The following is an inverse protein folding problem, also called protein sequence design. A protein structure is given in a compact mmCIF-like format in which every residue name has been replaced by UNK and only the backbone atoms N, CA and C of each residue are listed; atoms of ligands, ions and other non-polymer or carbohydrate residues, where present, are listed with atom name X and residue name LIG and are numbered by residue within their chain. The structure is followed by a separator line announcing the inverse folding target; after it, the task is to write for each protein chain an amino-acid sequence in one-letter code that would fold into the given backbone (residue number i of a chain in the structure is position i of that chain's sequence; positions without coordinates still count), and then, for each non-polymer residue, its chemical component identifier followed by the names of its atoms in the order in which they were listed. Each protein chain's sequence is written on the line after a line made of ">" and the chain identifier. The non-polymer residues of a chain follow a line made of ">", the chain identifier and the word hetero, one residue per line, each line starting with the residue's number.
data_IF_936865451671
#
_entry.id   IF_936865451671
#
_cell.length_a   1.000
_cell.length_b   1.000
_cell.length_c   1.000
_cell.angle_alpha   90.00
_cell.angle_beta   90.00
_cell.angle_gamma   90.00
#
_symmetry.space_group_name_H-M   'P 1'
#
loop_
_entity.id
_entity.type
_entity.pdbx_description
1 polymer ?
#
# COMPACT_ATOMS: atom_id res chain seq x y z
N UNK A 1 -51.07 -2.74 11.79
CA UNK A 1 -51.64 -2.17 11.51
C UNK A 1 -50.66 -1.07 10.93
N UNK A 2 -50.40 -0.36 9.44
CA UNK A 2 -49.97 0.79 9.17
C UNK A 2 -49.22 1.75 10.34
N UNK A 3 -47.58 1.51 9.72
CA UNK A 3 -47.00 1.99 8.85
C UNK A 3 -47.74 3.57 8.13
N UNK A 4 -47.42 5.17 9.30
CA UNK A 4 -47.16 6.22 8.82
C UNK A 4 -45.97 7.53 8.80
N UNK A 5 -45.27 6.12 10.29
CA UNK A 5 -43.91 7.69 10.07
C UNK A 5 -43.05 7.16 9.21
N UNK A 6 -42.89 6.82 8.03
CA UNK A 6 -42.06 6.40 6.76
C UNK A 6 -42.79 7.09 5.79
N UNK A 7 -43.21 8.12 5.44
CA UNK A 7 -44.38 8.32 4.52
C UNK A 7 -43.91 10.23 4.55
N UNK A 8 -43.66 10.67 5.86
CA UNK A 8 -43.77 12.45 6.03
C UNK A 8 -42.00 12.78 5.62
N UNK A 9 -40.87 12.00 5.85
CA UNK A 9 -39.54 12.37 5.66
C UNK A 9 -39.10 12.10 3.92
N UNK A 10 -40.00 11.46 3.14
CA UNK A 10 -40.14 11.39 1.61
C UNK A 10 -40.69 12.37 0.93
N UNK A 11 -41.09 13.50 1.44
CA UNK A 11 -42.40 13.89 0.55
C UNK A 11 -41.28 15.56 0.50
N UNK A 12 -40.56 15.66 1.72
CA UNK A 12 -39.48 17.20 1.15
C UNK A 12 -38.79 17.16 0.51
N UNK A 13 -38.94 16.10 -0.68
CA UNK A 13 -37.79 15.93 -1.55
C UNK A 13 -38.61 15.90 -3.35
N UNK A 14 -39.80 16.35 -3.11
CA UNK A 14 -40.79 16.97 -4.17
C UNK A 14 -39.97 17.68 -5.23
N UNK A 15 -38.61 18.18 -5.24
CA UNK A 15 -38.10 19.20 -5.96
C UNK A 15 -38.45 19.29 -7.63
N UNK A 16 -39.37 19.83 -7.63
CA UNK A 16 -39.83 20.75 -8.88
C UNK A 16 -39.59 20.55 -9.91
N UNK A 17 -39.73 19.87 -11.64
CA UNK A 17 -38.86 19.90 -12.64
C UNK A 17 -38.48 21.20 -13.04
N UNK A 18 -38.84 22.00 -12.53
CA UNK A 18 -38.44 23.28 -13.30
C UNK A 18 -38.03 24.57 -12.18
N UNK A 19 -37.70 24.23 -11.36
CA UNK A 19 -36.68 25.47 -10.25
C UNK A 19 -35.70 25.96 -10.78
N UNK A 20 -35.04 26.62 -12.15
CA UNK A 20 -34.11 26.93 -12.18
C UNK A 20 -33.88 28.07 -11.32
N UNK A 21 -33.63 27.75 -9.67
CA UNK A 21 -33.25 29.25 -9.34
C UNK A 21 -31.68 28.99 -9.52
N UNK A 22 -31.36 30.24 -9.96
CA UNK A 22 -30.06 30.50 -9.75
C UNK A 22 -29.81 30.27 -8.62
N UNK A 23 -29.23 29.81 -7.76
CA UNK A 23 -28.35 29.87 -6.43
C UNK A 23 -27.01 31.26 -7.08
N UNK A 24 -27.41 32.09 -6.85
CA UNK A 24 -26.61 33.10 -6.78
C UNK A 24 -25.92 33.63 -5.48
N UNK A 25 -25.47 31.86 -4.54
CA UNK A 25 -24.68 32.07 -3.97
C UNK A 25 -23.20 33.17 -3.70
N UNK A 26 -22.90 33.55 -2.87
CA UNK A 26 -21.17 34.09 -2.82
C UNK A 26 -20.17 32.85 -3.19
N UNK A 27 -19.53 32.81 -4.06
CA UNK A 27 -18.35 31.55 -4.33
C UNK A 27 -17.67 31.73 -3.17
N UNK A 28 -17.98 30.62 -2.40
CA UNK A 28 -16.95 30.26 -1.25
C UNK A 28 -15.55 30.02 -1.80
N UNK A 29 -14.34 30.82 -1.88
CA UNK A 29 -13.06 30.09 -1.88
C UNK A 29 -12.28 29.95 -0.59
N UNK A 30 -12.22 28.56 -0.40
CA UNK A 30 -11.50 28.49 1.05
C UNK A 30 -10.33 28.71 1.03
N UNK A 31 -9.93 29.19 2.50
CA UNK A 31 -8.04 29.68 2.29
C UNK A 31 -7.27 28.68 1.56
N UNK A 32 -6.33 29.68 1.05
CA UNK A 32 -5.05 28.39 0.55
C UNK A 32 -4.35 27.49 1.52
N UNK A 33 -4.18 26.55 0.95
CA UNK A 33 -3.19 25.38 2.38
C UNK A 33 -1.81 26.07 2.35
N UNK A 34 -1.82 26.63 3.34
CA UNK A 34 0.20 26.73 3.69
C UNK A 34 0.94 25.81 4.11
N UNK A 35 1.89 25.47 3.69
CA UNK A 35 2.92 24.81 3.55
C UNK A 35 3.86 24.74 4.31
N UNK A 36 4.25 25.86 5.16
CA UNK A 36 5.21 26.34 5.84
C UNK A 36 6.47 25.38 6.70
N UNK A 37 5.57 24.38 6.98
CA UNK A 37 6.59 23.32 7.91
C UNK A 37 6.85 22.04 6.99
N UNK A 38 7.70 22.08 5.93
CA UNK A 38 7.90 21.07 4.95
C UNK A 38 9.36 21.84 4.92
N UNK A 39 10.61 20.88 5.24
CA UNK A 39 11.90 21.56 4.93
C UNK A 39 12.42 20.62 3.59
N UNK A 40 12.55 21.48 3.15
CA UNK A 40 13.39 21.04 1.77
C UNK A 40 14.04 19.97 1.80
N UNK A 41 14.65 18.82 0.84
CA UNK A 41 15.35 17.85 0.72
C UNK A 41 16.26 18.12 -0.49
N UNK A 42 17.35 18.00 0.00
CA UNK A 42 18.66 18.52 -0.96
C UNK A 42 18.70 17.39 -2.25
N UNK A 43 17.74 16.30 -2.32
CA UNK A 43 17.96 15.29 -3.35
C UNK A 43 16.73 15.33 -3.75
N UNK A 44 15.86 15.67 -4.42
CA UNK A 44 14.29 15.71 -4.46
C UNK A 44 13.89 14.45 -5.05
N UNK A 45 14.88 14.12 -6.34
CA UNK A 45 14.39 12.75 -7.26
C UNK A 45 14.94 11.45 -6.52
N UNK A 46 14.19 10.74 -6.88
CA UNK A 46 14.31 9.00 -6.40
C UNK A 46 15.61 8.91 -7.03
N UNK A 47 16.49 8.01 -5.73
CA UNK A 47 18.00 7.12 -5.89
C UNK A 47 17.73 6.17 -6.89
N UNK A 48 18.87 6.10 -7.66
CA UNK A 48 18.83 4.97 -8.72
C UNK A 48 18.77 3.71 -7.82
N UNK A 49 18.18 2.44 -8.04
CA UNK A 49 18.61 1.24 -7.09
C UNK A 49 19.57 0.73 -7.87
N UNK A 50 20.49 -0.01 -7.31
CA UNK A 50 21.22 -0.72 -7.80
C UNK A 50 20.41 -2.43 -8.43
N UNK A 51 20.70 -3.13 -9.28
CA UNK A 51 20.33 -4.46 -9.89
C UNK A 51 20.92 -5.49 -9.14
N UNK A 52 21.78 -5.40 -8.25
CA UNK A 52 22.61 -6.42 -7.50
C UNK A 52 23.16 -5.81 -6.66
N UNK A 53 23.00 -6.42 -5.18
CA UNK A 53 23.76 -5.99 -4.12
C UNK A 53 25.23 -6.28 -4.18
N UNK A 54 25.94 -5.48 -3.58
CA UNK A 54 27.23 -5.34 -3.55
C UNK A 54 27.82 -5.93 -2.40
N UNK A 55 28.73 -6.89 -2.67
CA UNK A 55 29.41 -8.36 -2.30
C UNK A 55 30.60 -7.89 -1.96
N UNK A 56 31.36 -8.56 -1.30
CA UNK A 56 32.84 -8.05 -0.70
C UNK A 56 33.71 -9.30 -1.62
N UNK A 57 34.74 -8.29 -2.38
CA UNK A 57 35.35 -8.97 -3.30
C UNK A 57 35.82 -10.46 -2.83
N UNK A 58 35.83 -11.80 -3.83
CA UNK A 58 36.35 -13.11 -3.18
C UNK A 58 34.97 -13.72 -2.96
N UNK A 59 33.93 -12.92 -2.34
CA UNK A 59 32.91 -13.56 -1.77
C UNK A 59 31.50 -14.18 -2.97
N UNK A 60 31.49 -15.31 -3.06
CA UNK A 60 30.59 -15.95 -4.44
C UNK A 60 28.94 -15.38 -3.82
N UNK A 61 28.09 -14.55 -4.42
CA UNK A 61 26.67 -14.69 -3.98
C UNK A 61 25.79 -15.77 -3.41
N UNK A 62 25.68 -15.29 -1.80
CA UNK A 62 24.88 -16.67 -1.69
C UNK A 62 23.35 -17.25 -2.19
N UNK A 63 23.34 -18.33 -2.52
CA UNK A 63 22.47 -18.98 -3.08
C UNK A 63 21.17 -19.05 -2.01
N UNK A 64 19.69 -18.61 -2.04
CA UNK A 64 18.96 -18.60 -0.97
C UNK A 64 17.44 -19.24 -1.21
N UNK A 65 16.84 -19.97 -0.22
CA UNK A 65 15.65 -20.64 -0.16
C UNK A 65 14.45 -19.39 -0.83
N UNK A 66 13.89 -20.11 -1.42
CA UNK A 66 12.24 -19.24 -1.90
C UNK A 66 11.41 -18.15 -0.34
N UNK A 67 12.11 -18.90 0.63
CA UNK A 67 11.43 -18.30 1.44
C UNK A 67 10.24 -17.39 1.59
N UNK A 68 9.03 -17.91 1.66
CA UNK A 68 7.71 -17.19 0.99
C UNK A 68 7.18 -16.45 1.79
N UNK A 69 7.34 -17.18 3.16
CA UNK A 69 7.11 -16.28 4.27
C UNK A 69 7.29 -14.83 4.83
N UNK A 70 8.01 -14.10 3.50
CA UNK A 70 8.37 -12.93 3.55
C UNK A 70 7.73 -12.20 3.24
N UNK A 71 6.54 -12.29 2.74
CA UNK A 71 6.00 -12.00 2.07
C UNK A 71 4.37 -12.07 2.43
N UNK A 72 4.02 -12.63 3.59
CA UNK A 72 2.74 -13.19 3.92
C UNK A 72 2.62 -12.77 5.09
N UNK A 73 1.60 -11.75 5.35
CA UNK A 73 0.96 -11.28 6.29
C UNK A 73 0.80 -9.48 6.76
N UNK A 74 1.23 -9.27 7.50
CA UNK A 74 1.25 -7.76 7.77
C UNK A 74 2.92 -7.42 7.92
N UNK A 75 3.38 -6.03 7.16
CA UNK A 75 4.12 -5.27 7.51
C UNK A 75 3.88 -4.37 9.22
N UNK A 76 5.00 -4.92 9.55
CA UNK A 76 4.95 -4.35 11.16
C UNK A 76 6.24 -2.74 11.36
N UNK A 77 6.77 -2.67 10.49
CA UNK A 77 7.74 -1.59 10.80
C UNK A 77 7.58 -0.64 10.00
N UNK A 78 7.43 -0.72 8.65
CA UNK A 78 7.78 0.38 7.73
C UNK A 78 6.21 0.41 7.45
N UNK A 79 5.07 0.66 7.92
CA UNK A 79 3.51 0.88 7.63
C UNK A 79 3.04 2.29 7.85
N UNK A 80 3.99 3.10 8.73
CA UNK A 80 3.49 4.71 9.07
C UNK A 80 4.43 5.35 7.68
N UNK A 81 3.69 6.52 7.09
CA UNK A 81 4.43 7.54 6.66
C UNK A 81 5.79 8.07 7.45
N UNK A 82 6.70 8.24 7.05
CA UNK A 82 7.82 9.53 7.77
C UNK A 82 7.33 10.92 7.92
N UNK A 83 7.32 11.08 6.42
CA UNK A 83 7.12 12.87 6.33
C UNK A 83 5.71 12.80 6.03
N UNK A 84 4.58 12.18 6.55
CA UNK A 84 3.02 12.41 6.71
C UNK A 84 2.44 13.44 6.42
N UNK A 85 2.69 12.97 4.76
CA UNK A 85 2.69 13.72 3.53
C UNK A 85 1.41 12.20 2.75
N UNK A 86 1.86 12.04 1.23
CA UNK A 86 1.53 11.21 0.90
C UNK A 86 2.86 9.90 0.20
N UNK A 87 1.77 9.05 -0.28
CA UNK A 87 2.69 7.89 -0.04
C UNK A 87 2.02 6.77 -1.11
N UNK A 88 2.36 5.73 -1.22
CA UNK A 88 2.00 3.96 -1.84
C UNK A 88 2.14 2.99 -1.26
N UNK A 89 0.77 2.59 -0.30
CA UNK A 89 0.45 1.63 0.29
C UNK A 89 0.40 -0.11 -0.46
N UNK A 90 1.21 -0.79 0.08
CA UNK A 90 0.68 -2.43 -0.82
C UNK A 90 -0.55 -2.70 0.19
N UNK A 91 -1.29 -3.24 -0.67
CA UNK A 91 -2.85 -3.86 -0.25
C UNK A 91 -2.36 -5.73 -0.12
N UNK A 92 -1.29 -6.14 -0.87
CA UNK A 92 -0.91 -7.27 -0.66
C UNK A 92 0.64 -7.27 -1.07
N UNK A 93 1.26 -8.87 -0.51
CA UNK A 93 2.35 -9.23 -0.47
C UNK A 93 2.68 -9.86 -1.86
N UNK A 94 4.11 -9.33 -1.81
CA UNK A 94 4.47 -9.34 -3.54
C UNK A 94 6.10 -9.48 -3.80
N UNK A 95 6.53 -9.42 -4.82
CA UNK A 95 8.44 -9.41 -4.98
C UNK A 95 8.33 -8.01 -6.19
N UNK A 96 8.95 -6.99 -5.29
CA UNK A 96 9.69 -6.00 -6.44
C UNK A 96 10.82 -6.37 -7.47
N UNK A 97 10.88 -6.64 -8.69
CA UNK A 97 11.77 -6.79 -9.12
C UNK A 97 12.81 -5.46 -9.53
N UNK A 98 13.56 -5.39 -10.12
CA UNK A 98 14.82 -3.91 -10.40
C UNK A 98 13.41 -3.06 -10.97
N UNK A 99 13.44 -3.69 -12.21
CA UNK A 99 12.99 -3.29 -13.23
C UNK A 99 11.48 -2.37 -12.84
N UNK A 100 11.01 -2.91 -12.02
CA UNK A 100 9.88 -2.38 -10.80
C UNK A 100 10.07 -1.10 -10.96
N UNK A 101 11.09 -1.13 -9.95
CA UNK A 101 12.07 0.33 -9.10
C UNK A 101 11.88 1.37 -10.52
N UNK A 102 12.68 0.67 -11.25
CA UNK A 102 13.07 1.54 -12.97
C UNK A 102 11.85 2.42 -13.15
N UNK A 103 10.67 1.20 -13.13
CA UNK A 103 9.59 1.80 -13.78
C UNK A 103 9.19 3.03 -13.11
N UNK A 104 9.06 2.64 -11.92
CA UNK A 104 8.55 3.60 -10.68
C UNK A 104 9.09 5.29 -10.94
N UNK A 105 10.82 4.76 -10.64
CA UNK A 105 11.93 5.79 -11.09
C UNK A 105 11.35 7.25 -12.11
N UNK A 106 10.99 6.37 -13.06
CA UNK A 106 11.04 6.89 -14.28
C UNK A 106 9.68 7.31 -14.76
N UNK A 107 8.85 6.60 -13.91
CA UNK A 107 7.11 7.57 -13.39
C UNK A 107 6.77 8.44 -12.97
N UNK A 108 7.37 8.04 -11.70
CA UNK A 108 7.82 9.35 -10.71
C UNK A 108 8.29 11.05 -11.41
N UNK A 109 9.81 10.03 -11.89
CA UNK A 109 11.02 11.58 -12.35
C UNK A 109 10.32 12.10 -13.26
N UNK A 110 9.46 11.87 -14.12
CA UNK A 110 8.67 12.78 -15.31
C UNK A 110 7.94 13.84 -14.63
N UNK A 111 6.83 13.60 -14.07
CA UNK A 111 5.98 14.56 -12.99
C UNK A 111 6.35 15.23 -12.06
N UNK A 112 7.45 15.09 -11.35
CA UNK A 112 8.03 15.98 -10.15
C UNK A 112 8.53 16.98 -10.40
N UNK A 113 8.39 18.20 -9.58
CA UNK A 113 8.57 19.66 -9.99
C UNK A 113 9.80 19.38 -8.74
N UNK A 114 10.70 19.23 -8.96
CA UNK A 114 12.78 19.37 -8.58
C UNK A 114 12.34 20.16 -7.67
N UNK A 115 11.82 21.78 -7.80
CA UNK A 115 12.03 22.71 -6.85
C UNK A 115 10.92 22.59 -5.64
N UNK A 116 9.78 22.00 -5.66
CA UNK A 116 8.42 21.68 -4.84
C UNK A 116 8.09 20.38 -4.18
N UNK A 117 8.61 19.45 -5.38
CA UNK A 117 8.44 17.99 -4.27
C UNK A 117 9.45 17.44 -4.33
N UNK A 118 9.54 16.21 -3.63
CA UNK A 118 10.37 15.45 -3.37
C UNK A 118 10.08 13.75 -3.05
N UNK A 119 10.53 12.98 -3.58
CA UNK A 119 10.23 11.80 -3.10
C UNK A 119 11.50 10.63 -2.95
N UNK A 120 10.96 9.81 -2.03
CA UNK A 120 12.11 8.87 -1.14
C UNK A 120 11.29 7.59 -0.98
N UNK A 121 12.55 6.52 -1.49
CA UNK A 121 11.84 5.09 -0.78
C UNK A 121 12.19 4.86 0.18
N UNK A 122 10.99 3.96 0.62
CA UNK A 122 10.47 3.50 1.90
C UNK A 122 10.85 2.09 1.71
N UNK A 123 11.42 1.58 0.34
CA UNK A 123 12.05 0.17 0.24
C UNK A 123 13.13 -0.19 -0.18
N UNK A 124 14.00 -0.96 0.79
CA UNK A 124 14.88 -1.70 0.19
C UNK A 124 15.21 -2.24 -1.05
N UNK A 125 17.08 -1.87 -1.74
CA UNK A 125 17.18 -2.31 -2.93
C UNK A 125 17.20 -4.07 -3.23
N UNK A 126 16.71 -4.65 -4.54
CA UNK A 126 16.61 -5.88 -4.58
C UNK A 126 17.78 -6.84 -3.69
N UNK A 127 17.19 -7.62 -2.81
CA UNK A 127 18.20 -8.26 -2.12
C UNK A 127 18.30 -10.11 -2.41
N UNK A 128 16.87 -10.20 -2.49
CA UNK A 128 16.50 -11.67 -2.33
C UNK A 128 16.94 -12.69 -3.71
N UNK A 129 17.86 -13.07 -3.63
CA UNK A 129 18.50 -14.10 -4.92
C UNK A 129 17.25 -15.05 -5.20
N UNK A 130 16.64 -14.72 -6.77
CA UNK A 130 16.19 -15.65 -7.32
C UNK A 130 16.83 -17.02 -7.80
N UNK A 131 16.75 -17.85 -7.66
CA UNK A 131 17.27 -18.72 -8.97
C UNK A 131 16.86 -19.26 -9.92
N UNK A 132 17.46 -19.47 -11.25
CA UNK A 132 16.41 -20.14 -11.96
C UNK A 132 17.52 -21.48 -12.59
N UNK A 133 16.50 -22.36 -13.11
CA UNK A 133 17.61 -23.57 -13.93
C UNK A 133 18.01 -23.23 -15.11
N UNK A 134 18.38 -23.30 -15.89
CA UNK A 134 18.54 -23.64 -17.64
C UNK A 134 16.73 -24.31 -18.26
N UNK A 135 16.92 -23.87 -19.31
CA UNK A 135 15.81 -24.06 -20.05
C UNK A 135 16.31 -25.80 -20.69
N UNK A 136 15.40 -26.48 -20.38
CA UNK A 136 15.58 -27.56 -21.03
C UNK A 136 16.08 -29.18 -19.88
N UNK A 137 16.50 -28.13 -18.74
CA UNK A 137 17.51 -29.16 -17.88
C UNK A 137 16.52 -29.91 -16.86
N UNK A 138 16.92 -31.32 -16.63
CA UNK A 138 16.34 -31.93 -15.94
C UNK A 138 16.14 -32.01 -14.82
N UNK A 139 14.94 -32.64 -13.78
CA UNK A 139 15.00 -32.39 -12.52
C UNK A 139 16.55 -32.88 -11.70
N UNK A 140 16.79 -32.43 -10.50
CA UNK A 140 18.28 -33.06 -9.63
C UNK A 140 19.09 -32.48 -10.15
N UNK A 141 20.06 -32.55 -10.03
CA UNK A 141 21.66 -31.54 -10.25
C UNK A 141 21.98 -30.41 -9.36
N UNK A 142 21.43 -30.10 -8.16
CA UNK A 142 21.18 -29.15 -7.46
C UNK A 142 20.78 -27.93 -7.86
N UNK A 143 21.09 -26.91 -7.54
CA UNK A 143 20.33 -25.68 -7.46
C UNK A 143 21.07 -24.62 -8.39
N UNK A 144 20.00 -24.37 -9.67
CA UNK A 144 20.84 -23.73 -10.29
C UNK A 144 21.28 -21.94 -10.12
N UNK A 145 22.04 -21.31 -10.83
CA UNK A 145 22.33 -19.91 -10.57
C UNK A 145 21.18 -19.07 -10.34
N UNK A 146 21.69 -18.16 -9.84
CA UNK A 146 21.22 -16.74 -9.56
C UNK A 146 20.52 -16.28 -11.08
N UNK A 147 19.27 -15.58 -11.19
CA UNK A 147 19.17 -15.37 -12.32
C UNK A 147 18.78 -13.38 -12.14
N UNK A 148 17.72 -13.02 -11.08
CA UNK A 148 17.67 -11.91 -10.60
C UNK A 148 17.55 -11.77 -9.13
N UNK A 149 17.18 -10.62 -8.39
CA UNK A 149 17.47 -10.30 -7.09
C UNK A 149 15.69 -9.32 -6.90
N UNK A 150 15.15 -9.53 -6.03
CA UNK A 150 14.04 -9.19 -5.83
C UNK A 150 13.50 -8.48 -4.00
N UNK A 151 12.87 -7.29 -3.85
CA UNK A 151 12.52 -6.79 -2.49
C UNK A 151 11.63 -7.69 -2.00
N UNK A 152 11.53 -8.71 -1.06
CA UNK A 152 9.97 -8.88 -0.92
C UNK A 152 9.03 -7.61 -0.21
N UNK A 153 8.08 -7.77 -0.21
CA UNK A 153 6.71 -6.75 0.41
C UNK A 153 5.70 -7.52 0.96
N UNK A 154 5.27 -6.92 2.02
CA UNK A 154 4.06 -7.49 3.03
C UNK A 154 3.42 -6.51 2.64
N UNK A 155 1.79 -7.12 2.55
CA UNK A 155 0.61 -5.76 3.13
C UNK A 155 0.95 -5.20 3.98
N UNK A 156 0.35 -3.78 3.82
CA UNK A 156 0.56 -2.40 4.34
C UNK A 156 2.06 -2.09 4.55
N UNK A 157 3.31 -2.01 3.89
CA UNK A 157 4.08 -1.47 3.72
C UNK A 157 4.24 -0.16 2.71
N UNK A 158 4.58 0.36 2.90
CA UNK A 158 4.60 1.72 2.42
C UNK A 158 6.03 1.58 0.94
N UNK A 159 5.79 1.91 0.29
CA UNK A 159 7.04 1.56 -0.93
C UNK A 159 7.36 2.90 -1.12
N UNK A 160 6.61 4.00 -1.47
CA UNK A 160 7.33 5.06 -1.98
C UNK A 160 6.21 6.42 -0.91
N UNK A 161 7.28 7.43 -0.72
CA UNK A 161 6.86 8.74 0.08
C UNK A 161 7.25 9.87 -1.39
N UNK A 162 5.98 10.52 -1.39
CA UNK A 162 6.09 12.09 -1.98
C UNK A 162 5.28 12.69 -1.11
N UNK A 163 6.26 13.99 -0.67
CA UNK A 163 6.18 14.87 0.08
C UNK A 163 6.24 16.48 -0.84
N UNK A 164 6.56 17.41 -0.15
CA UNK A 164 7.02 18.92 -0.65
C UNK A 164 5.38 19.67 -0.63
N UNK A 165 5.38 20.81 -1.48
CA UNK A 165 4.53 22.24 -1.65
C UNK A 165 3.80 21.31 -2.75
N UNK A 166 2.60 20.55 -2.21
CA UNK A 166 1.77 19.75 -3.27
C UNK A 166 -0.18 19.48 -2.71
N UNK A 167 -0.67 19.21 -3.27
CA UNK A 167 -2.48 19.11 -3.03
C UNK A 167 -2.32 17.16 -3.30
N UNK A 168 -3.18 17.11 -2.68
CA UNK A 168 -3.50 15.72 -2.92
C UNK A 168 -4.46 15.36 -4.13
N UNK A 169 -4.84 16.10 -5.10
CA UNK A 169 -5.71 15.76 -6.15
C UNK A 169 -3.98 15.42 -7.26
N UNK A 170 -2.69 16.52 -7.22
CA UNK A 170 -1.56 16.37 -7.83
C UNK A 170 -0.57 14.96 -7.51
N UNK A 171 -0.86 14.56 -6.06
CA UNK A 171 0.09 13.42 -5.18
C UNK A 171 -1.09 12.88 -6.38
N UNK A 172 -2.12 12.50 -6.20
CA UNK A 172 -2.81 11.14 -6.79
C UNK A 172 -2.90 11.31 -8.10
N UNK A 173 -2.55 12.01 -8.73
CA UNK A 173 -2.38 11.50 -10.51
C UNK A 173 -0.54 10.78 -10.40
N UNK A 174 0.10 11.39 -9.93
CA UNK A 174 1.54 10.85 -9.82
C UNK A 174 1.76 9.60 -9.35
N UNK A 175 0.68 9.24 -8.68
CA UNK A 175 1.35 8.05 -7.38
C UNK A 175 0.20 7.01 -8.50
N UNK A 176 -0.81 7.55 -9.11
CA UNK A 176 -1.92 6.42 -9.48
C UNK A 176 -1.38 5.50 -10.53
N UNK A 177 -0.36 6.71 -11.29
CA UNK A 177 0.22 6.12 -12.64
C UNK A 177 0.75 4.74 -12.60
N UNK A 178 1.70 4.96 -11.28
CA UNK A 178 2.74 3.98 -10.52
C UNK A 178 2.36 3.00 -10.10
N UNK A 179 1.15 3.20 -9.36
CA UNK A 179 0.24 2.49 -8.34
C UNK A 179 -0.03 1.16 -9.16
N UNK A 180 -0.70 1.48 -10.88
CA UNK A 180 -1.29 0.49 -11.57
C UNK A 180 -0.30 -0.29 -12.59
N UNK A 181 0.65 -0.38 -12.43
CA UNK A 181 1.93 -1.07 -12.31
C UNK A 181 2.67 -1.80 -11.62
N UNK A 182 2.34 -1.51 -10.30
CA UNK A 182 2.52 -2.90 -9.54
C UNK A 182 2.08 -3.97 -9.33
N UNK A 183 3.01 -5.55 -9.17
CA UNK A 183 3.03 -6.37 -9.42
C UNK A 183 1.89 -7.02 -8.53
N UNK A 184 0.97 -5.83 -7.78
CA UNK A 184 0.12 -6.51 -6.68
C UNK A 184 -0.66 -5.08 -6.50
N UNK A 185 -1.73 -5.53 -5.77
CA UNK A 185 -2.54 -4.45 -5.25
C UNK A 185 -1.83 -3.67 -4.69
N UNK A 186 -1.64 -2.16 -4.53
CA UNK A 186 -2.00 -0.64 -4.16
C UNK A 186 -2.16 -0.16 -3.70
N UNK A 187 -1.98 1.20 -3.15
CA UNK A 187 -3.08 2.02 -3.04
C UNK A 187 -1.92 3.47 -2.51
N UNK A 188 -2.98 4.27 -3.07
CA UNK A 188 -2.81 5.28 -3.04
C UNK A 188 -3.26 6.19 -1.42
N UNK A 189 -1.92 7.00 -0.77
CA UNK A 189 -2.63 7.28 0.53
C UNK A 189 -1.98 8.19 0.90
N UNK A 190 -2.94 9.49 1.61
CA UNK A 190 -2.47 10.39 2.33
C UNK A 190 -2.45 10.44 3.78
N UNK A 191 -1.63 10.84 4.53
CA UNK A 191 -1.92 11.00 6.00
C UNK A 191 -2.98 11.06 6.52
N UNK A 192 -4.43 12.02 6.06
CA UNK A 192 -5.56 11.93 6.66
C UNK A 192 -6.21 10.52 6.48
N UNK A 193 -6.09 10.09 4.84
CA UNK A 193 -6.47 8.80 4.64
C UNK A 193 -6.39 7.74 5.85
N UNK A 194 -4.85 7.19 6.24
CA UNK A 194 -4.27 6.34 6.90
C UNK A 194 -5.31 6.50 8.20
N UNK A 195 -5.23 7.64 8.86
CA UNK A 195 -5.54 8.03 9.77
C UNK A 195 -7.19 7.76 10.12
N UNK A 196 -7.90 8.40 8.81
CA UNK A 196 -9.44 8.07 8.55
C UNK A 196 -9.49 6.61 8.85
N UNK A 197 -8.96 5.38 7.91
CA UNK A 197 -8.72 3.79 8.37
C UNK A 197 -8.33 3.16 8.83
N UNK A 198 -7.38 4.05 10.10
CA UNK A 198 -7.03 3.27 10.97
C UNK A 198 -8.49 3.76 12.40
N UNK A 199 -9.36 4.37 12.27
CA UNK A 199 -10.11 5.04 12.75
C UNK A 199 -11.99 4.42 12.45
N UNK A 200 -11.56 4.13 11.26
CA UNK A 200 -12.57 3.36 10.53
C UNK A 200 -12.07 2.19 10.89
N UNK A 201 -11.55 1.48 11.40
CA UNK A 201 -11.09 0.14 11.54
C UNK A 201 -11.53 -0.41 13.07
N UNK A 202 -10.87 0.88 13.99
CA UNK A 202 -11.42 0.76 14.81
C UNK A 202 -12.58 0.67 15.49
N UNK A 203 -13.68 1.64 14.78
CA UNK A 203 -15.15 1.54 14.81
C UNK A 203 -16.08 0.64 14.91
N UNK A 204 -15.57 0.28 13.33
CA UNK A 204 -15.93 -0.99 12.66
C UNK A 204 -15.34 -2.35 14.28
N UNK A 205 -14.70 -2.13 14.64
CA UNK A 205 -13.90 -3.55 15.95
C UNK A 205 -15.35 -3.65 16.87
N UNK A 206 -15.23 -2.21 17.38
CA UNK A 206 -16.25 -1.78 18.89
C UNK A 206 -17.43 -1.95 17.98
N UNK A 207 -18.15 -1.62 16.69
CA UNK A 207 -19.68 -0.96 16.81
C UNK A 207 -20.04 -2.91 16.32
N UNK A 208 -18.69 -3.87 16.32
CA UNK A 208 -19.18 -5.23 16.01
C UNK A 208 -19.96 -5.89 16.70
N UNK A 209 -20.72 -6.15 16.66
CA UNK A 209 -22.23 -7.14 17.69
C UNK A 209 -22.09 -8.34 17.36
N UNK A 210 -21.81 -9.26 16.44
CA UNK A 210 -21.27 -10.27 16.39
C UNK A 210 -20.12 -10.92 17.25
N UNK A 211 -21.28 -12.08 18.10
CA UNK A 211 -20.10 -12.83 19.55
C UNK A 211 -19.25 -13.44 19.15
N UNK A 212 -19.31 -14.18 17.46
CA UNK A 212 -18.05 -15.18 17.17
C UNK A 212 -16.98 -14.20 16.40
N UNK A 213 -16.72 -13.66 16.81
CA UNK A 213 -15.52 -13.15 16.39
C UNK A 213 -14.30 -14.71 15.52
N UNK A 214 -13.76 -13.99 14.68
CA UNK A 214 -12.65 -15.09 13.73
C UNK A 214 -11.70 -15.11 15.37
N UNK A 215 -11.35 -14.15 15.86
CA UNK A 215 -10.44 -14.18 16.95
C UNK A 215 -10.78 -15.58 17.73
N UNK A 216 -12.51 -15.01 18.21
CA UNK A 216 -12.78 -16.25 19.19
C UNK A 216 -13.25 -17.49 18.88
N UNK A 217 -13.34 -17.35 17.48
CA UNK A 217 -13.56 -18.83 16.89
C UNK A 217 -12.30 -19.47 17.19
N UNK A 218 -11.28 -19.11 16.22
CA UNK A 218 -9.69 -19.84 16.41
C UNK A 218 -9.72 -19.49 18.10
N UNK A 219 -9.39 -19.09 18.83
CA UNK A 219 -8.75 -19.36 20.13
C UNK A 219 -9.50 -20.32 20.59
N UNK A 220 -10.66 -20.64 20.54
CA UNK A 220 -11.50 -21.66 21.34
C UNK A 220 -11.33 -22.77 20.59
N UNK A 221 -11.29 -23.33 19.57
CA UNK A 221 -10.85 -24.44 18.61
C UNK A 221 -12.21 -24.39 18.48
N UNK A 222 -13.49 -23.94 18.13
CA UNK A 222 -14.61 -24.08 17.51
C UNK A 222 -14.49 -25.05 16.59
N UNK A 223 -15.49 -26.03 16.46
CA UNK A 223 -15.71 -27.27 15.51
C UNK A 223 -14.26 -27.64 15.33
N UNK A 224 -13.42 -27.69 16.61
CA UNK A 224 -12.08 -28.47 15.71
C UNK A 224 -11.10 -27.31 14.69
N UNK A 225 -11.44 -26.42 14.37
CA UNK A 225 -11.04 -25.69 13.39
C UNK A 225 -9.49 -25.48 13.13
N UNK A 226 -8.68 -25.65 15.00
CA UNK A 226 -7.09 -25.69 14.53
C UNK A 226 -6.71 -27.08 13.40
N UNK A 227 -7.36 -27.94 13.23
CA UNK A 227 -7.06 -29.59 12.46
C UNK A 227 -7.25 -28.85 10.95
N UNK A 228 -7.59 -27.80 10.49
CA UNK A 228 -7.54 -27.69 9.09
C UNK A 228 -6.99 -26.14 8.48
N UNK A 229 -6.85 -25.21 9.75
CA UNK A 229 -6.50 -24.12 9.70
C UNK A 229 -4.97 -23.72 9.67
N UNK A 230 -4.08 -23.01 8.93
CA UNK A 230 -2.56 -23.42 8.81
C UNK A 230 -2.33 -22.12 10.40
N UNK A 231 -0.75 -22.60 10.85
CA UNK A 231 -0.15 -21.65 11.82
C UNK A 231 -0.49 -20.23 11.60
N UNK A 232 -0.76 -19.25 10.58
CA UNK A 232 -0.59 -18.25 10.23
C UNK A 232 -1.80 -17.33 10.60
N UNK A 233 -2.97 -18.43 10.28
CA UNK A 233 -4.29 -18.06 10.70
C UNK A 233 -4.60 -18.05 11.97
N UNK A 234 -3.72 -18.81 12.77
CA UNK A 234 -3.65 -18.72 14.60
C UNK A 234 -3.05 -17.57 14.89
N UNK A 235 -1.97 -16.73 13.98
CA UNK A 235 -1.39 -15.34 14.02
C UNK A 235 -2.12 -14.37 13.47
N UNK A 236 -2.89 -14.54 12.47
CA UNK A 236 -3.88 -13.63 12.11
C UNK A 236 -4.94 -13.54 11.85
N UNK A 237 -5.78 -14.06 12.56
CA UNK A 237 -7.12 -14.51 12.66
C UNK A 237 -8.14 -14.14 11.65
N UNK A 238 -7.47 -15.52 10.09
CA UNK A 238 -7.94 -15.24 8.98
C UNK A 238 -8.02 -13.93 7.88
N UNK A 239 -7.39 -12.74 8.62
CA UNK A 239 -7.40 -11.63 7.57
C UNK A 239 -6.38 -11.29 6.85
N UNK A 240 -4.80 -12.13 6.72
CA UNK A 240 -3.95 -12.26 5.71
C UNK A 240 -4.60 -13.61 5.37
N UNK A 241 -4.51 -13.44 3.95
CA UNK A 241 -4.27 -15.08 3.10
C UNK A 241 -3.14 -15.26 2.29
#
# INVERSE_FOLDING_TARGET
>A
MLKLSRIFTLLENSRKPWDFAQNMGLKYFPAPIKFDSIEKVDRPKLKIVEKVPQYAPGLRPPKMQKRLKLMRGPEVVHNKLIHRQYGIVALGGGRLKWNHFEMMRMGVGRQIDVNRMFAIWRVDPPWQPVTKKGQGQRMGGGKGAIDHYVSPIKEGRVILELGGHLEYPEAYKILQLVCHKLPFKALVVSQEIMDQREAEERRRQVENTNYYTMKYVIQNNFGGCHNWLSPFDHKWFGRHR
#
